data_IF_334555949572
#
_entry.id   IF_334555949572
#
_cell.length_a   1.000
_cell.length_b   1.000
_cell.length_c   1.000
_cell.angle_alpha   90.00
_cell.angle_beta   90.00
_cell.angle_gamma   90.00
#
_symmetry.space_group_name_H-M   'P 1'
#
loop_
_entity.id
_entity.type
_entity.pdbx_description
1 polymer ?
#
# COMPACT_ATOMS: atom_id res chain seq x y z
N UNK A 1 -5.79 -17.11 -3.00
CA UNK A 1 -4.75 -16.35 -2.42
C UNK A 1 -3.94 -15.35 -3.10
N UNK A 2 -3.96 -15.36 -4.05
CA UNK A 2 -2.67 -15.07 -4.88
C UNK A 2 -2.51 -13.73 -6.01
N UNK A 3 -3.74 -13.32 -5.69
CA UNK A 3 -4.17 -11.96 -6.56
C UNK A 3 -3.90 -10.77 -6.31
N UNK A 4 -3.69 -11.04 -4.96
CA UNK A 4 -3.15 -9.10 -4.35
C UNK A 4 -1.43 -10.02 -4.39
N UNK A 5 -0.75 -10.42 -4.38
CA UNK A 5 0.61 -10.84 -4.43
C UNK A 5 1.08 -10.43 -5.46
N UNK A 6 0.33 -10.95 -6.91
CA UNK A 6 0.68 -11.08 -8.53
C UNK A 6 0.31 -9.31 -8.43
N UNK A 7 -0.88 -8.68 -8.42
CA UNK A 7 -0.79 -6.92 -8.22
C UNK A 7 0.14 -6.73 -7.79
N UNK A 8 0.94 -6.91 -6.48
CA UNK A 8 1.65 -5.95 -5.08
C UNK A 8 3.39 -6.33 -6.23
N UNK A 9 3.35 -7.08 -6.75
CA UNK A 9 4.99 -7.66 -7.58
C UNK A 9 4.75 -7.03 -9.22
N UNK A 10 3.73 -6.35 -9.38
CA UNK A 10 3.21 -5.69 -10.45
C UNK A 10 3.88 -4.25 -10.12
N UNK A 11 2.99 -3.61 -9.00
CA UNK A 11 3.41 -2.22 -8.47
C UNK A 11 4.64 -1.76 -7.93
N UNK A 12 5.38 -3.20 -7.33
CA UNK A 12 6.93 -3.36 -6.56
C UNK A 12 7.67 -2.94 -8.33
N UNK A 13 7.22 -3.50 -9.46
CA UNK A 13 7.96 -3.15 -10.38
C UNK A 13 8.35 -1.83 -10.82
N UNK A 14 7.10 -1.20 -10.78
CA UNK A 14 7.00 0.18 -10.94
C UNK A 14 7.92 0.58 -10.24
N UNK A 15 7.35 0.79 -9.24
CA UNK A 15 8.37 1.38 -8.01
C UNK A 15 9.63 1.59 -7.84
N UNK A 16 10.22 0.53 -8.63
CA UNK A 16 11.42 -0.44 -8.85
C UNK A 16 12.48 0.81 -9.60
N UNK A 17 11.71 1.58 -10.86
CA UNK A 17 11.84 1.81 -12.28
C UNK A 17 11.28 3.50 -11.78
N UNK A 18 10.19 4.36 -11.05
CA UNK A 18 9.03 5.20 -10.77
C UNK A 18 9.80 6.09 -9.48
N UNK A 19 10.43 7.56 -9.77
CA UNK A 19 10.91 8.38 -8.89
C UNK A 19 9.92 8.94 -8.06
N UNK A 20 8.20 8.71 -8.43
CA UNK A 20 7.51 9.28 -7.73
C UNK A 20 6.89 7.97 -7.16
N UNK A 21 6.90 6.69 -6.70
CA UNK A 21 6.40 5.71 -6.10
C UNK A 21 6.74 6.10 -4.82
N UNK A 22 5.97 5.65 -3.94
CA UNK A 22 5.35 5.80 -2.44
C UNK A 22 6.62 6.05 -1.40
N UNK A 23 7.08 6.87 -0.56
CA UNK A 23 8.59 6.71 -0.30
C UNK A 23 8.40 5.94 0.71
N UNK A 24 8.01 5.44 1.29
CA UNK A 24 7.56 3.92 2.32
C UNK A 24 8.19 3.22 1.78
N UNK A 25 7.36 2.87 0.27
CA UNK A 25 7.54 1.57 -0.07
C UNK A 25 9.10 1.65 -0.92
N UNK A 26 10.07 2.81 -1.32
CA UNK A 26 11.15 2.84 -1.60
C UNK A 26 12.53 2.33 -0.33
N UNK A 27 11.53 3.00 0.87
CA UNK A 27 12.65 2.86 2.01
C UNK A 27 12.06 1.65 2.54
N UNK A 28 11.17 0.66 1.79
CA UNK A 28 11.27 -1.05 2.64
C UNK A 28 11.86 -1.44 1.50
N UNK A 29 11.78 -1.21 0.05
CA UNK A 29 12.90 -1.85 -1.09
C UNK A 29 14.40 -2.08 -0.80
N UNK A 30 14.61 -0.79 0.07
CA UNK A 30 16.32 -0.34 0.45
C UNK A 30 16.39 -0.83 1.57
N UNK A 31 15.61 -1.81 2.24
CA UNK A 31 15.72 -2.45 3.56
C UNK A 31 15.49 -3.71 3.69
N UNK A 32 14.92 -4.33 2.42
CA UNK A 32 14.10 -5.72 2.61
C UNK A 32 13.97 -6.14 1.26
N UNK A 33 14.04 -7.52 1.01
CA UNK A 33 14.01 -8.43 -0.30
C UNK A 33 12.75 -8.42 -0.93
N UNK A 34 13.24 -8.22 -2.25
CA UNK A 34 11.75 -7.56 -3.22
C UNK A 34 10.42 -8.30 -2.43
N UNK A 35 10.86 -9.50 -2.27
CA UNK A 35 9.20 -10.70 -2.06
C UNK A 35 8.58 -10.43 -0.71
N UNK A 36 9.30 -9.56 0.32
CA UNK A 36 9.05 -9.28 1.93
C UNK A 36 7.89 -7.83 1.15
N UNK A 37 8.75 -7.32 0.74
CA UNK A 37 7.81 -5.98 0.10
C UNK A 37 6.94 -5.83 -0.73
N UNK A 38 6.74 -6.87 -1.26
CA UNK A 38 5.18 -7.40 -2.28
C UNK A 38 4.18 -7.87 -1.34
N UNK A 39 4.39 -8.83 -0.47
CA UNK A 39 3.84 -9.27 0.86
C UNK A 39 3.14 -8.04 1.76
N UNK A 40 3.73 -7.68 1.64
CA UNK A 40 3.56 -6.06 3.00
C UNK A 40 2.55 -5.21 2.07
N UNK A 41 2.95 -4.92 1.03
CA UNK A 41 1.83 -4.19 0.48
C UNK A 41 0.77 -5.03 0.22
N UNK A 42 0.80 -6.06 -0.47
CA UNK A 42 -0.47 -7.19 -0.14
C UNK A 42 -1.50 -6.76 1.00
N UNK A 43 -0.31 -7.24 2.24
CA UNK A 43 -1.22 -6.98 3.13
C UNK A 43 -1.73 -5.54 3.98
N UNK A 44 -0.64 -4.54 3.31
CA UNK A 44 -1.82 -3.40 3.29
C UNK A 44 -3.31 -3.13 2.18
N UNK A 45 -3.32 -3.51 1.33
CA UNK A 45 -4.05 -3.33 0.52
C UNK A 45 -5.03 -4.60 0.85
N UNK A 46 -5.13 -5.70 1.55
CA UNK A 46 -5.77 -6.52 2.50
C UNK A 46 -6.47 -6.09 3.12
N UNK A 47 -5.69 -5.11 4.44
CA UNK A 47 -6.46 -4.45 5.50
C UNK A 47 -7.18 -3.27 4.75
N UNK A 48 -6.97 -2.58 3.89
CA UNK A 48 -8.22 -1.47 3.57
C UNK A 48 -9.15 -2.47 2.94
N UNK A 49 -9.17 -3.54 2.06
CA UNK A 49 -10.45 -4.12 1.77
C UNK A 49 -11.14 -4.63 2.91
N UNK A 50 -10.53 -5.24 3.83
CA UNK A 50 -11.47 -5.75 5.02
C UNK A 50 -11.66 -4.85 5.65
N UNK A 51 -11.59 -3.39 5.80
CA UNK A 51 -11.66 -2.44 6.12
C UNK A 51 -13.31 -1.53 5.62
N UNK A 52 -13.14 -1.74 4.51
CA UNK A 52 -14.10 -1.60 3.38
C UNK A 52 -15.22 -2.31 3.30
N UNK A 53 -15.15 -3.60 3.13
CA UNK A 53 -15.73 -5.07 3.42
C UNK A 53 -16.82 -4.78 4.52
N UNK A 54 -16.37 -4.80 5.72
CA UNK A 54 -16.79 -4.53 7.36
C UNK A 54 -17.69 -3.24 7.03
N UNK A 55 -17.05 -1.88 7.00
CA UNK A 55 -17.50 -0.89 7.07
C UNK A 55 -18.68 -0.26 5.73
N UNK A 56 -18.86 -1.07 4.96
CA UNK A 56 -19.64 -1.00 3.95
C UNK A 56 -19.97 0.17 3.52
N UNK A 57 -18.50 0.73 3.39
CA UNK A 57 -18.44 1.99 2.60
C UNK A 57 -17.39 2.25 1.47
N UNK A 58 -17.20 3.71 0.72
CA UNK A 58 -16.47 3.81 -0.26
C UNK A 58 -15.08 3.91 0.03
N UNK A 59 -14.74 3.23 -0.99
CA UNK A 59 -12.94 3.86 -0.43
C UNK A 59 -12.74 5.86 -0.85
N UNK A 60 -12.57 6.02 0.53
CA UNK A 60 -12.36 7.64 0.44
C UNK A 60 -10.44 7.12 0.50
N UNK A 61 -9.87 8.38 -1.06
CA UNK A 61 -8.84 8.59 -0.54
C UNK A 61 -8.64 9.74 0.45
N UNK A 62 -7.40 9.07 1.30
CA UNK A 62 -6.80 9.54 2.51
C UNK A 62 -6.45 11.01 2.15
N UNK A 63 -7.31 12.04 3.00
CA UNK A 63 -7.46 13.39 2.19
C UNK A 63 -6.23 13.87 3.45
N UNK A 64 -4.85 14.32 2.58
CA UNK A 64 -3.65 14.77 3.63
C UNK A 64 -3.61 16.31 4.47
N UNK A 65 -4.75 16.60 4.92
CA UNK A 65 -5.51 17.29 5.44
C UNK A 65 -6.72 17.20 6.59
N UNK A 66 -7.35 15.90 5.98
CA UNK A 66 -8.30 15.01 7.52
C UNK A 66 -6.83 14.48 8.07
N UNK A 67 -5.41 13.81 7.91
CA UNK A 67 -4.72 13.09 8.87
C UNK A 67 -4.16 13.89 9.76
N UNK A 68 -3.84 15.36 9.35
CA UNK A 68 -3.06 16.70 10.28
C UNK A 68 -4.22 16.97 11.03
N UNK A 69 -5.55 16.85 11.34
CA UNK A 69 -6.36 16.98 11.74
C UNK A 69 -6.64 16.34 13.27
N UNK A 70 -6.42 15.22 13.28
CA UNK A 70 -6.74 13.93 14.30
C UNK A 70 -5.56 13.87 15.01
N UNK A 71 -5.03 15.20 15.68
CA UNK A 71 -3.90 14.94 16.09
C UNK A 71 -3.69 16.11 17.03
N UNK A 72 -4.98 17.18 17.13
CA UNK A 72 -5.32 18.13 17.99
C UNK A 72 -6.23 17.98 19.38
#
# INVERSE_FOLDING_TARGET
RSLLVVGATAVLRVVRNDAWARPWLKALLARRPFKVAAVAQANKTARIICALLNKVGIYRRPDPLAATAVTQ
#
